data_IF_797463080935
#
_entry.id   IF_797463080935
#
_cell.length_a   1.000
_cell.length_b   1.000
_cell.length_c   1.000
_cell.angle_alpha   90.00
_cell.angle_beta   90.00
_cell.angle_gamma   90.00
#
_symmetry.space_group_name_H-M   'P 1'
#
loop_
_entity.id
_entity.type
_entity.pdbx_description
1 polymer ?
#
# COMPACT_ATOMS: atom_id res chain seq x y z
N UNK A 1 -3.94 4.86 -8.10
CA UNK A 1 -3.91 3.82 -6.97
C UNK A 1 -3.49 2.22 -6.50
N UNK A 2 -3.61 1.73 -7.84
CA UNK A 2 -2.63 0.72 -7.89
C UNK A 2 -1.36 0.19 -7.74
N UNK A 3 -0.48 1.80 -8.58
CA UNK A 3 0.80 2.28 -8.13
C UNK A 3 1.12 2.00 -7.15
N UNK A 4 0.49 2.87 -5.94
CA UNK A 4 0.67 3.05 -4.78
C UNK A 4 1.20 1.34 -3.87
N UNK A 5 0.24 0.57 -4.40
CA UNK A 5 0.03 -0.60 -4.14
C UNK A 5 1.37 -1.20 -4.35
N UNK A 6 1.71 -1.07 -5.62
CA UNK A 6 3.13 -1.62 -6.22
C UNK A 6 4.01 -1.32 -5.55
N UNK A 7 4.63 0.66 -5.16
CA UNK A 7 5.09 0.92 -4.71
C UNK A 7 5.58 0.09 -3.15
N UNK A 8 4.28 0.43 -2.52
CA UNK A 8 4.66 -0.48 -1.14
C UNK A 8 5.07 -2.07 -1.29
N UNK A 9 4.39 -3.17 -2.27
CA UNK A 9 5.30 -4.16 -2.42
C UNK A 9 6.41 -4.40 -2.97
N UNK A 10 7.18 -3.41 -3.69
CA UNK A 10 8.53 -3.34 -3.67
C UNK A 10 9.72 -3.23 -2.86
N UNK A 11 8.59 -1.99 -2.12
CA UNK A 11 10.12 -0.92 -1.33
C UNK A 11 9.39 -1.34 0.12
N UNK A 12 8.30 -1.56 0.40
CA UNK A 12 7.87 -1.59 1.95
C UNK A 12 8.48 -2.34 2.93
N UNK A 13 7.90 -2.93 4.00
CA UNK A 13 8.67 -3.99 4.90
C UNK A 13 7.29 -4.71 4.79
N UNK A 14 8.15 -5.67 5.06
CA UNK A 14 7.00 -7.13 5.17
C UNK A 14 5.70 -7.54 5.38
N UNK A 15 5.28 -6.71 6.40
CA UNK A 15 3.90 -6.43 6.50
C UNK A 15 2.92 -5.96 5.61
N UNK A 16 3.47 -4.51 5.51
CA UNK A 16 3.19 -3.88 4.68
C UNK A 16 3.05 -4.16 3.00
N UNK A 17 4.05 -4.64 2.46
CA UNK A 17 4.05 -5.56 1.43
C UNK A 17 2.52 -6.62 1.52
N UNK A 18 2.59 -7.46 2.28
CA UNK A 18 1.70 -8.31 3.00
C UNK A 18 -0.07 -7.65 2.92
N UNK A 19 -0.07 -6.14 3.56
CA UNK A 19 -1.02 -5.56 3.29
C UNK A 19 -1.59 -4.79 1.96
N UNK A 20 -0.61 -4.61 1.03
CA UNK A 20 -0.96 -3.98 -0.06
C UNK A 20 -0.89 -5.05 -1.06
N UNK A 21 -0.70 -6.22 -1.00
CA UNK A 21 -0.86 -7.11 -1.82
C UNK A 21 -2.65 -8.16 -1.36
N UNK A 22 -3.04 -7.53 -0.32
CA UNK A 22 -4.67 -7.79 0.23
C UNK A 22 -5.32 -6.83 -0.22
N UNK A 23 -5.03 -5.88 -0.31
CA UNK A 23 -5.79 -4.45 -0.53
C UNK A 23 -5.67 -4.57 -2.30
N UNK A 24 -4.97 -4.76 -3.17
CA UNK A 24 -4.60 -5.01 -4.75
C UNK A 24 -5.60 -6.43 -5.41
N UNK A 25 -5.67 -7.36 -3.98
CA UNK A 25 -6.42 -8.32 -4.81
C UNK A 25 -8.18 -7.62 -4.21
N UNK A 26 -8.30 -7.19 -2.85
CA UNK A 26 -9.79 -6.60 -2.93
C UNK A 26 -10.05 -5.29 -4.07
N UNK A 27 -8.98 -4.57 -4.54
CA UNK A 27 -9.46 -4.19 -5.90
C UNK A 27 -9.89 -5.13 -7.07
N UNK A 28 -9.14 -5.67 -7.34
CA UNK A 28 -9.63 -6.29 -8.31
C UNK A 28 -10.70 -7.05 -8.56
N UNK A 29 -11.55 -7.31 -7.39
CA UNK A 29 -13.01 -8.36 -7.19
C UNK A 29 -13.72 -6.90 -6.74
N UNK A 30 -13.55 -5.88 -6.03
CA UNK A 30 -14.94 -4.57 -5.43
C UNK A 30 -15.52 -3.68 -7.19
N UNK A 31 -16.41 -3.38 -6.80
CA UNK A 31 -16.82 -2.54 -7.73
C UNK A 31 -15.68 -1.16 -7.63
N UNK A 32 -15.28 -0.81 -9.05
CA UNK A 32 -14.75 -0.31 -8.96
C UNK A 32 -14.50 1.30 -8.35
N UNK A 33 -15.04 1.54 -7.46
CA UNK A 33 -15.41 2.72 -6.88
C UNK A 33 -15.40 2.69 -5.37
N UNK A 34 -15.05 1.52 -4.72
CA UNK A 34 -15.29 1.84 -3.27
C UNK A 34 -14.61 2.84 -2.54
N UNK A 35 -15.41 3.84 -1.71
CA UNK A 35 -14.50 5.24 -1.74
C UNK A 35 -13.54 4.94 0.12
N UNK A 36 -14.43 3.30 0.99
CA UNK A 36 -13.72 3.39 1.68
C UNK A 36 -12.29 2.15 1.87
N UNK A 37 -12.55 1.45 0.44
CA UNK A 37 -11.07 0.90 -0.23
C UNK A 37 -10.34 1.69 -0.89
N UNK A 38 -10.53 3.24 -1.25
CA UNK A 38 -9.25 4.14 -1.71
C UNK A 38 -8.93 4.89 -0.23
N UNK A 39 -9.63 5.09 0.78
CA UNK A 39 -9.27 5.37 2.24
C UNK A 39 -8.25 4.37 2.83
N UNK A 40 -8.80 3.11 2.71
CA UNK A 40 -7.92 2.05 3.07
C UNK A 40 -6.12 2.61 2.14
N UNK A 41 -6.43 2.31 1.31
CA UNK A 41 -4.99 2.34 0.47
C UNK A 41 -4.31 4.02 0.68
N UNK A 42 -5.15 4.89 0.56
CA UNK A 42 -4.02 5.87 0.89
C UNK A 42 -3.63 6.02 2.58
N UNK A 43 -4.26 5.36 3.50
CA UNK A 43 -3.91 4.94 4.98
C UNK A 43 -3.02 4.38 5.08
N UNK A 44 -2.36 3.12 4.13
CA UNK A 44 -1.07 2.48 4.15
C UNK A 44 -0.49 3.05 3.62
N UNK A 45 -0.57 3.66 2.61
CA UNK A 45 0.58 4.51 2.06
C UNK A 45 1.04 5.62 2.43
N UNK A 46 0.25 6.40 3.52
CA UNK A 46 0.77 7.72 3.81
C UNK A 46 1.80 6.91 4.85
N UNK A 47 1.13 5.74 5.69
CA UNK A 47 2.22 4.58 6.89
C UNK A 47 3.36 4.50 6.23
N UNK A 48 3.44 4.09 5.05
CA UNK A 48 4.43 3.77 4.06
C UNK A 48 5.60 4.91 4.04
N UNK A 49 5.14 5.97 3.48
CA UNK A 49 5.69 7.30 3.59
C UNK A 49 6.47 7.78 4.48
N UNK A 50 5.42 7.69 6.18
CA UNK A 50 6.22 8.68 7.37
C UNK A 50 7.00 7.00 8.15
N UNK A 51 7.10 6.05 7.65
CA UNK A 51 8.03 5.01 8.24
C UNK A 51 9.49 5.28 8.49
N UNK A 52 9.80 5.14 9.42
CA UNK A 52 10.86 5.94 9.53
C UNK A 52 12.44 4.74 9.31
N UNK A 53 12.21 3.30 8.85
CA UNK A 53 12.96 2.09 8.58
C UNK A 53 13.20 2.52 6.96
N UNK A 54 11.96 3.19 6.34
CA UNK A 54 12.48 3.16 4.63
C UNK A 54 13.25 4.09 4.50
N UNK A 55 13.80 4.79 4.64
CA UNK A 55 14.76 5.87 4.60
C UNK A 55 16.63 5.25 4.72
N UNK A 56 16.13 4.27 5.75
CA UNK A 56 18.00 3.94 6.18
C UNK A 56 18.60 3.08 5.24
N UNK A 57 17.34 2.44 4.43
CA UNK A 57 18.25 1.16 3.73
C UNK A 57 18.87 1.56 2.01
N UNK A 58 17.99 3.02 1.58
CA UNK A 58 18.17 3.43 0.09
C UNK A 58 19.59 4.31 0.19
N UNK A 59 20.55 3.54 0.85
CA UNK A 59 21.73 4.54 0.71
C UNK A 59 23.20 3.98 0.35
#
# INVERSE_FOLDING_TARGET
MQAKLEQIIADGGADQARLARELLARLSVAPAESPALHAEIDALYDAYLHDPYLTRDNR
#
